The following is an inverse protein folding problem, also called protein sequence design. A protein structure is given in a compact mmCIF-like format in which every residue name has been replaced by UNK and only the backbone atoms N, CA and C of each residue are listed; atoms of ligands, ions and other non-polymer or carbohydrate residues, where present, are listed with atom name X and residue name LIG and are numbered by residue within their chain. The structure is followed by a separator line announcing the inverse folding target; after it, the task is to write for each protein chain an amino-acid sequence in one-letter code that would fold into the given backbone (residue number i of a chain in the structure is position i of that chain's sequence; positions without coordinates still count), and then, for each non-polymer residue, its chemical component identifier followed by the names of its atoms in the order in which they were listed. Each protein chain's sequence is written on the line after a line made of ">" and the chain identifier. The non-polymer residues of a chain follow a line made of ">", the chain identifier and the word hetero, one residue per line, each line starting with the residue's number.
data_IF_304761275601
#
_entry.id   IF_304761275601
#
_cell.length_a   1.000
_cell.length_b   1.000
_cell.length_c   1.000
_cell.angle_alpha   90.00
_cell.angle_beta   90.00
_cell.angle_gamma   90.00
#
_symmetry.space_group_name_H-M   'P 1'
#
loop_
_entity.id
_entity.type
_entity.pdbx_description
1 polymer ?
#
# COMPACT_ATOMS: atom_id res chain seq x y z
N UNK A 1 -2.12 11.43 30.11
CA UNK A 1 -2.45 12.86 29.55
C UNK A 1 -3.69 12.46 28.39
N UNK A 2 -4.35 12.61 27.62
CA UNK A 2 -5.50 12.51 27.02
C UNK A 2 -4.76 12.11 25.73
N UNK A 3 -4.82 11.30 24.90
CA UNK A 3 -4.36 10.49 23.80
C UNK A 3 -4.57 11.72 22.30
N UNK A 4 -5.40 12.62 22.24
CA UNK A 4 -5.94 13.37 21.21
C UNK A 4 -5.04 14.58 20.61
N UNK A 5 -4.60 15.30 22.30
CA UNK A 5 -3.63 16.09 22.18
C UNK A 5 -1.88 15.48 22.23
N UNK A 6 -2.05 14.08 22.45
CA UNK A 6 -0.39 13.39 22.53
C UNK A 6 -0.07 13.32 20.41
N UNK A 7 -1.40 12.19 19.89
CA UNK A 7 -1.05 12.35 18.71
C UNK A 7 -0.67 13.68 17.72
N UNK A 8 -1.47 14.61 17.91
CA UNK A 8 -1.38 15.64 17.72
C UNK A 8 0.11 16.49 17.91
N UNK A 9 0.68 16.28 18.53
CA UNK A 9 1.73 16.95 19.11
C UNK A 9 3.04 16.10 18.37
N UNK A 10 2.63 14.41 18.22
CA UNK A 10 3.30 13.52 17.46
C UNK A 10 3.12 13.25 15.87
N UNK A 11 2.20 14.28 15.50
CA UNK A 11 2.09 14.43 13.96
C UNK A 11 2.62 15.52 13.48
N UNK A 12 2.95 16.52 14.13
CA UNK A 12 3.72 17.44 14.24
C UNK A 12 5.18 17.63 13.76
N UNK A 13 5.65 16.46 14.59
CA UNK A 13 7.09 16.43 14.35
C UNK A 13 7.33 15.95 12.93
N UNK A 14 8.37 16.38 11.98
CA UNK A 14 9.13 16.60 10.69
C UNK A 14 9.12 14.50 10.49
N UNK A 15 10.04 14.07 10.68
CA UNK A 15 9.89 12.60 11.22
C UNK A 15 9.05 12.12 10.68
N UNK A 16 8.27 12.13 11.76
CA UNK A 16 6.59 11.70 11.67
C UNK A 16 6.21 11.60 10.41
N UNK A 17 5.62 13.48 10.31
CA UNK A 17 4.62 13.21 9.00
C UNK A 17 5.57 13.37 7.81
N UNK A 18 6.33 13.62 7.17
CA UNK A 18 7.13 13.03 6.56
C UNK A 18 7.19 10.77 6.01
N UNK A 19 7.63 10.43 7.11
CA UNK A 19 7.39 9.18 7.18
C UNK A 19 6.12 8.14 6.74
N UNK A 20 4.86 9.22 7.69
CA UNK A 20 3.38 8.87 7.53
C UNK A 20 2.96 9.03 6.29
N UNK A 21 3.47 10.15 5.35
CA UNK A 21 3.06 10.32 3.78
C UNK A 21 3.79 9.66 2.75
N UNK A 22 4.67 9.81 3.07
CA UNK A 22 5.35 8.03 2.55
C UNK A 22 4.51 6.94 2.32
N UNK A 23 4.91 6.67 3.59
CA UNK A 23 4.02 4.95 3.72
C UNK A 23 2.75 4.83 3.18
N UNK A 24 1.79 6.29 3.29
CA UNK A 24 0.72 6.17 3.13
C UNK A 24 0.54 6.36 1.46
N UNK A 25 0.88 6.61 0.96
CA UNK A 25 1.15 7.27 -0.48
C UNK A 25 1.58 6.20 -1.09
N UNK A 26 2.84 5.44 -0.73
CA UNK A 26 3.36 4.10 -1.17
C UNK A 26 2.50 2.65 -0.80
N UNK A 27 2.01 2.99 0.48
CA UNK A 27 1.11 2.09 0.38
C UNK A 27 -0.30 1.62 -0.72
N UNK A 28 -0.74 2.63 -0.78
CA UNK A 28 -2.21 3.28 -1.41
C UNK A 28 -1.45 2.75 -2.88
N UNK A 29 -0.75 3.47 -3.78
CA UNK A 29 -0.03 3.48 -4.73
C UNK A 29 0.45 2.56 -5.65
N UNK A 30 0.89 1.58 -4.71
CA UNK A 30 1.70 0.54 -4.67
C UNK A 30 0.26 -1.01 -5.29
N UNK A 31 -0.55 -0.67 -4.09
CA UNK A 31 -1.59 -1.56 -4.23
C UNK A 31 -2.74 -1.53 -4.92
N UNK A 32 -3.06 -0.21 -5.42
CA UNK A 32 -3.85 -0.23 -6.93
C UNK A 32 -3.66 -1.10 -7.91
N UNK A 33 -4.25 -2.16 -8.02
CA UNK A 33 -4.48 -3.50 -8.81
C UNK A 33 -5.89 -4.04 -9.53
N UNK A 34 -5.94 -4.94 -10.27
CA UNK A 34 -7.15 -4.91 -10.97
C UNK A 34 -8.12 -6.12 -10.56
N UNK A 35 -9.30 -5.93 -10.09
CA UNK A 35 -10.28 -6.81 -9.22
C UNK A 35 -10.25 -8.50 -9.92
N UNK A 36 -10.38 -8.21 -10.88
CA UNK A 36 -10.74 -9.72 -11.60
C UNK A 36 -9.47 -10.06 -12.10
N UNK A 37 -7.80 -10.12 -11.78
CA UNK A 37 -6.93 -10.63 -11.78
C UNK A 37 -6.99 -12.13 -11.71
N UNK A 38 -7.77 -12.63 -10.94
CA UNK A 38 -7.72 -14.13 -10.52
C UNK A 38 -8.32 -14.59 -11.32
N UNK A 39 -9.14 -13.84 -11.70
CA UNK A 39 -10.82 -14.99 -13.46
C UNK A 39 -10.04 -15.01 -14.43
N UNK A 40 -9.18 -13.88 -14.97
CA UNK A 40 -8.29 -13.96 -15.89
C UNK A 40 -7.14 -14.57 -15.98
N UNK A 41 -6.38 -14.89 -15.22
CA UNK A 41 -5.12 -16.25 -14.65
C UNK A 41 -6.20 -17.57 -15.01
N UNK A 42 -6.82 -17.21 -13.91
CA UNK A 42 -7.46 -18.98 -14.10
C UNK A 42 -8.29 -19.24 -15.59
N UNK A 43 -9.00 -18.16 -16.31
CA UNK A 43 -10.02 -18.88 -17.40
C UNK A 43 -8.77 -18.58 -18.75
N UNK A 44 -8.37 -17.32 -18.99
CA UNK A 44 -7.41 -17.14 -20.11
C UNK A 44 -6.05 -18.20 -19.78
N UNK A 45 -5.76 -17.71 -19.06
CA UNK A 45 -4.12 -18.65 -18.86
C UNK A 45 -4.13 -20.00 -18.03
N UNK A 46 -5.22 -20.46 -17.59
CA UNK A 46 -5.64 -22.40 -17.07
C UNK A 46 -4.83 -22.18 -16.31
N UNK A 47 -3.77 -21.92 -15.28
CA UNK A 47 -3.25 -21.96 -14.60
C UNK A 47 -4.22 -22.39 -13.31
N UNK A 48 -3.93 -23.19 -12.92
CA UNK A 48 -4.63 -23.91 -11.40
C UNK A 48 -4.27 -22.84 -10.51
N UNK A 49 -5.09 -22.99 -9.09
CA UNK A 49 -4.67 -22.32 -8.41
C UNK A 49 -3.39 -23.17 -7.30
N UNK A 50 -3.14 -24.58 -7.90
CA UNK A 50 -2.40 -25.15 -7.17
C UNK A 50 -1.22 -24.82 -7.20
N UNK A 51 -0.60 -24.37 -8.39
CA UNK A 51 -0.21 -23.68 -9.01
C UNK A 51 0.96 -22.79 -9.16
N UNK A 52 -0.46 -21.65 -8.23
CA UNK A 52 0.35 -20.22 -8.02
C UNK A 52 0.51 -20.35 -6.32
N UNK A 53 -0.25 -21.24 -6.08
CA UNK A 53 0.38 -21.40 -4.56
C UNK A 53 1.68 -22.30 -4.38
N UNK A 54 2.09 -23.48 -5.40
CA UNK A 54 3.31 -23.86 -5.42
C UNK A 54 4.24 -22.98 -5.34
N UNK A 55 4.28 -22.26 -6.28
CA UNK A 55 5.00 -21.21 -6.75
C UNK A 55 5.45 -20.25 -5.30
N UNK A 56 4.20 -19.78 -5.28
CA UNK A 56 4.30 -18.92 -4.21
C UNK A 56 5.25 -19.25 -2.57
N UNK A 57 4.72 -20.77 -2.47
CA UNK A 57 5.46 -21.68 -1.86
C UNK A 57 7.06 -21.41 -1.80
N UNK A 58 7.23 -22.19 -2.93
CA UNK A 58 9.00 -22.08 -3.50
C UNK A 58 9.18 -21.14 -3.44
N UNK A 59 8.55 -19.77 -3.62
CA UNK A 59 9.51 -18.33 -3.55
C UNK A 59 9.63 -17.86 -1.84
N UNK A 60 8.71 -18.27 -1.25
CA UNK A 60 8.70 -18.04 -0.10
C UNK A 60 9.85 -19.09 0.75
N UNK A 61 10.24 -19.89 0.46
CA UNK A 61 11.27 -20.74 1.04
C UNK A 61 12.67 -20.15 0.38
N UNK A 62 12.74 -20.22 -1.17
CA UNK A 62 13.73 -19.44 -1.83
C UNK A 62 14.33 -17.98 -0.76
N UNK A 63 13.53 -16.85 -0.44
CA UNK A 63 13.41 -16.02 0.72
C UNK A 63 13.60 -16.26 1.61
N UNK A 64 12.92 -17.34 2.71
CA UNK A 64 13.51 -17.23 3.70
C UNK A 64 15.30 -17.84 3.94
N UNK A 65 15.45 -18.79 3.13
CA UNK A 65 16.88 -19.11 2.09
C UNK A 65 17.81 -17.95 1.74
N UNK A 66 17.46 -17.70 1.28
CA UNK A 66 17.98 -16.51 0.63
C UNK A 66 18.79 -15.09 1.80
N UNK A 67 17.30 -14.87 2.52
CA UNK A 67 17.56 -13.76 3.30
C UNK A 67 19.04 -14.63 4.39
N UNK A 68 18.43 -15.86 5.31
CA UNK A 68 19.34 -16.48 6.15
C UNK A 68 20.63 -16.51 5.63
N UNK A 69 21.08 -16.51 4.00
CA UNK A 69 22.76 -17.01 3.82
C UNK A 69 22.83 -15.68 3.36
N UNK A 70 22.02 -14.71 3.45
CA UNK A 70 22.52 -13.36 3.27
C UNK A 70 22.96 -12.69 4.64
N UNK A 71 22.07 -13.04 5.51
CA UNK A 71 22.35 -12.64 6.74
C UNK A 71 23.56 -13.20 7.40
N UNK A 72 24.03 -14.43 7.07
CA UNK A 72 25.26 -15.42 7.61
C UNK A 72 26.66 -14.91 6.48
N UNK A 73 26.51 -13.99 5.92
CA UNK A 73 27.34 -13.80 4.71
C UNK A 73 28.12 -12.89 4.88
N UNK A 74 27.71 -11.31 5.67
CA UNK A 74 28.35 -9.85 5.75
C UNK A 74 26.75 -8.97 4.62
N UNK A 75 26.40 -8.28 5.52
CA UNK A 75 26.10 -6.57 5.16
C UNK A 75 25.07 -6.56 3.83
N UNK A 76 24.29 -6.60 3.96
CA UNK A 76 23.58 -5.43 2.75
C UNK A 76 22.37 -6.78 1.40
N UNK A 77 21.28 -6.73 1.28
CA UNK A 77 20.42 -6.66 0.55
C UNK A 77 19.85 -7.94 -0.11
N UNK A 78 18.90 -8.66 0.32
CA UNK A 78 17.93 -9.70 -0.70
C UNK A 78 16.87 -9.31 -1.56
N UNK A 79 17.09 -8.99 -2.79
CA UNK A 79 15.60 -8.84 -3.91
C UNK A 79 15.95 -9.67 -5.58
N UNK A 80 14.91 -10.45 -4.86
CA UNK A 80 14.38 -10.79 -6.82
C UNK A 80 13.27 -11.68 -6.47
N UNK A 81 12.19 -11.68 -7.17
CA UNK A 81 10.52 -12.28 -6.91
C UNK A 81 9.82 -10.78 -6.63
N UNK A 82 9.30 -10.39 -5.46
CA UNK A 82 8.52 -9.58 -5.60
C UNK A 82 8.92 -8.35 -4.42
N UNK A 83 9.84 -7.79 -5.33
CA UNK A 83 10.48 -7.16 -4.84
C UNK A 83 10.14 -5.28 -4.40
N UNK A 84 9.63 -5.08 -5.08
CA UNK A 84 9.28 -3.55 -5.07
C UNK A 84 8.65 -3.06 -4.26
N UNK A 85 7.67 -3.82 -3.78
CA UNK A 85 6.75 -3.67 -2.59
C UNK A 85 7.49 -3.48 -1.33
N UNK A 86 7.94 -4.78 -1.14
CA UNK A 86 8.80 -5.69 0.08
C UNK A 86 10.17 -4.92 0.11
N UNK A 87 10.67 -4.44 -0.58
CA UNK A 87 11.56 -3.98 -0.44
C UNK A 87 11.73 -2.63 0.01
N UNK A 88 10.69 -1.75 -0.21
CA UNK A 88 10.07 -0.33 0.28
C UNK A 88 9.73 -0.59 1.64
N UNK A 89 8.83 -2.15 1.92
CA UNK A 89 8.47 -2.19 3.58
C UNK A 89 9.82 -2.23 4.21
N UNK A 90 10.35 -3.28 3.95
CA UNK A 90 11.88 -4.16 4.27
C UNK A 90 12.58 -2.85 4.85
N UNK A 91 13.29 -2.20 3.57
CA UNK A 91 13.74 -0.46 4.02
C UNK A 91 13.05 0.78 4.99
N UNK A 92 11.69 0.70 4.77
CA UNK A 92 10.77 1.31 5.84
C UNK A 92 11.50 0.70 7.37
N UNK A 93 10.92 -0.84 7.75
CA UNK A 93 11.13 -1.14 8.77
C UNK A 93 12.87 -1.23 8.93
N UNK A 94 13.76 -1.01 8.31
CA UNK A 94 14.81 -1.03 8.84
C UNK A 94 15.17 0.27 8.88
N UNK A 95 14.96 1.48 8.03
CA UNK A 95 14.68 2.61 8.88
C UNK A 95 14.39 2.98 9.94
N UNK A 96 13.19 2.63 10.52
CA UNK A 96 12.81 2.31 11.63
C UNK A 96 13.57 1.71 12.99
N UNK A 97 14.19 0.69 12.32
CA UNK A 97 15.05 0.23 13.68
C UNK A 97 16.28 0.91 14.12
N UNK A 98 17.25 1.84 12.70
CA UNK A 98 17.92 2.34 12.45
C UNK A 98 17.77 3.79 13.47
N UNK A 99 16.57 4.61 13.24
CA UNK A 99 15.90 5.57 13.64
C UNK A 99 15.80 5.03 15.73
N UNK A 100 15.98 3.79 15.49
CA UNK A 100 15.65 3.31 17.28
C UNK A 100 16.16 3.60 17.93
N UNK A 101 18.33 3.91 17.66
CA UNK A 101 18.66 3.84 18.94
C UNK A 101 18.60 5.19 19.95
N UNK A 102 17.57 5.52 19.94
CA UNK A 102 17.06 6.64 20.90
C UNK A 102 15.61 6.01 21.50
N UNK A 103 15.70 5.06 22.76
CA UNK A 103 15.08 4.77 23.68
C UNK A 103 13.35 5.63 23.57
N UNK A 104 12.40 4.72 23.27
CA UNK A 104 11.02 4.70 23.51
C UNK A 104 10.31 5.21 21.92
N UNK A 105 10.54 5.46 21.11
CA UNK A 105 9.84 6.37 20.32
C UNK A 105 10.04 5.28 18.97
N UNK A 106 10.49 3.84 19.09
CA UNK A 106 10.46 2.74 18.17
C UNK A 106 8.81 2.36 18.09
N UNK A 107 8.11 2.24 18.77
CA UNK A 107 7.27 1.51 18.37
C UNK A 107 5.87 2.64 18.38
N UNK A 108 6.47 4.02 18.21
CA UNK A 108 5.00 4.59 17.57
C UNK A 108 5.38 5.05 16.53
N UNK A 109 6.82 4.56 16.01
CA UNK A 109 7.05 4.75 14.44
C UNK A 109 6.34 3.66 13.72
N UNK A 110 7.42 2.20 14.42
CA UNK A 110 6.30 0.98 14.22
C UNK A 110 4.98 1.09 13.57
N UNK A 111 3.86 1.13 14.92
CA UNK A 111 2.51 1.13 15.19
C UNK A 111 1.53 2.39 14.20
N UNK A 112 2.67 3.13 13.78
CA UNK A 112 2.21 4.40 13.33
C UNK A 112 2.86 3.98 11.53
N UNK A 113 3.74 3.04 11.29
CA UNK A 113 3.97 2.43 10.23
C UNK A 113 2.73 1.42 9.53
N UNK A 114 2.49 0.35 10.58
CA UNK A 114 1.25 -0.55 10.55
C UNK A 114 -0.24 0.23 10.30
N UNK A 115 -0.23 1.05 10.97
CA UNK A 115 -1.44 1.90 10.85
C UNK A 115 -1.62 2.31 9.66
N UNK A 116 -0.74 3.09 9.06
CA UNK A 116 -0.80 3.69 7.87
C UNK A 116 -0.96 2.49 6.84
N UNK A 117 -0.13 1.78 6.71
CA UNK A 117 -0.62 0.81 5.88
C UNK A 117 -1.96 0.15 5.77
N UNK A 118 -2.02 -0.06 7.38
CA UNK A 118 -3.87 -0.77 7.31
C UNK A 118 -4.87 0.11 7.28
N UNK A 119 -4.51 1.10 6.81
CA UNK A 119 -5.81 2.30 6.19
C UNK A 119 -5.53 2.37 4.88
N UNK A 120 -4.27 2.69 4.40
CA UNK A 120 -4.37 2.63 3.15
C UNK A 120 -4.36 1.49 1.98
N UNK A 121 -4.13 0.26 2.50
CA UNK A 121 -4.67 -1.15 1.88
C UNK A 121 -6.15 -1.40 1.43
N UNK A 122 -7.40 -0.96 2.32
CA UNK A 122 -8.78 -0.96 2.33
C UNK A 122 -8.99 0.55 0.99
N UNK A 123 -8.19 1.60 1.66
CA UNK A 123 -8.58 2.67 0.50
C UNK A 123 -7.98 2.44 -0.57
N UNK A 124 -7.23 2.10 -1.05
CA UNK A 124 -6.38 1.38 -2.15
C UNK A 124 -7.26 0.41 -3.36
N UNK A 125 -8.23 -0.63 -1.97
CA UNK A 125 -8.65 -1.59 -2.86
C UNK A 125 -10.25 -0.65 -3.21
N UNK A 126 -10.93 0.17 -2.68
CA UNK A 126 -12.06 0.65 -2.96
C UNK A 126 -11.77 1.91 -4.25
N UNK A 127 -10.08 2.35 -4.29
CA UNK A 127 -10.06 3.46 -5.93
C UNK A 127 -9.87 2.02 -6.68
N UNK A 128 -9.50 0.97 -6.50
CA UNK A 128 -9.23 -0.28 -7.51
C UNK A 128 -10.49 -0.27 -7.50
N UNK A 129 -11.44 -0.42 -6.78
CA UNK A 129 -12.91 -1.12 -7.47
C UNK A 129 -13.56 0.07 -8.05
N UNK A 130 -13.81 1.72 -7.72
CA UNK A 130 -13.99 1.85 -8.30
C UNK A 130 -13.48 2.58 -9.89
N UNK A 131 -12.73 2.56 -9.90
CA UNK A 131 -11.63 2.56 -11.51
C UNK A 131 -12.32 1.67 -12.02
N UNK A 132 -12.22 0.37 -11.89
CA UNK A 132 -12.72 -1.34 -12.40
C UNK A 132 -14.22 -0.71 -12.94
N UNK A 133 -15.29 -0.03 -11.96
CA UNK A 133 -16.64 -0.11 -11.88
C UNK A 133 -16.99 0.88 -13.46
N UNK A 134 -15.87 1.34 -14.13
CA UNK A 134 -15.87 1.83 -15.04
C UNK A 134 -15.64 1.21 -16.54
N UNK A 135 -14.90 0.41 -16.63
CA UNK A 135 -14.68 -0.68 -17.50
C UNK A 135 -15.47 -2.08 -17.40
N UNK A 136 -15.97 -2.50 -18.49
CA UNK A 136 -16.69 -3.67 -18.51
C UNK A 136 -15.99 -5.35 -18.45
N UNK A 137 -14.82 -5.29 -17.23
CA UNK A 137 -14.30 -6.57 -16.98
C UNK A 137 -14.94 -7.22 -15.89
N UNK A 138 -15.84 -7.11 -15.40
CA UNK A 138 -16.68 -8.09 -14.99
C UNK A 138 -16.71 -9.96 -15.13
N UNK A 139 -16.72 -10.80 -14.49
CA UNK A 139 -16.67 -12.32 -14.74
C UNK A 139 -17.26 -12.74 -16.28
N UNK A 140 -19.03 -11.98 -16.19
CA UNK A 140 -19.57 -12.20 -16.95
C UNK A 140 -19.43 -11.97 -18.57
N UNK A 141 -18.09 -10.99 -18.68
CA UNK A 141 -17.82 -10.15 -19.67
C UNK A 141 -16.62 -10.76 -20.48
N UNK A 142 -15.45 -11.29 -19.11
CA UNK A 142 -14.58 -11.69 -19.45
C UNK A 142 -14.86 -13.44 -20.10
N UNK A 143 -15.72 -13.88 -19.52
CA UNK A 143 -16.37 -15.41 -20.35
C UNK A 143 -16.61 -15.38 -21.94
N UNK A 144 -16.82 -14.44 -21.96
CA UNK A 144 -17.32 -14.00 -23.15
C UNK A 144 -15.77 -14.01 -24.71
N UNK A 145 -14.62 -13.53 -23.72
CA UNK A 145 -13.60 -13.47 -24.71
C UNK A 145 -13.65 -12.85 -26.11
N UNK A 146 -14.39 -11.64 -25.64
CA UNK A 146 -14.43 -10.42 -26.96
C UNK A 146 -12.74 -9.69 -26.97
N UNK A 147 -12.85 -9.55 -27.93
CA UNK A 147 -11.45 -8.42 -28.02
C UNK A 147 -11.75 -7.00 -27.26
N UNK A 148 -13.00 -6.72 -27.47
CA UNK A 148 -13.50 -5.94 -26.44
C UNK A 148 -13.10 -5.28 -25.54
N UNK A 149 -13.39 -6.73 -24.40
CA UNK A 149 -13.02 -7.16 -23.30
C UNK A 149 -11.82 -7.41 -23.03
N UNK A 150 -11.02 -7.55 -23.79
CA UNK A 150 -9.25 -7.86 -23.64
C UNK A 150 -8.67 -6.56 -24.17
N UNK A 151 -9.28 -5.70 -24.57
CA UNK A 151 -8.86 -4.07 -24.55
C UNK A 151 -9.20 -3.47 -23.54
N UNK A 152 -10.14 -3.52 -23.03
CA UNK A 152 -10.79 -3.00 -21.85
C UNK A 152 -10.19 -4.02 -20.40
N UNK A 153 -9.22 -4.62 -20.34
CA UNK A 153 -8.78 -5.29 -19.38
C UNK A 153 -7.29 -4.85 -19.47
N UNK A 154 -6.89 -4.52 -20.88
CA UNK A 154 -5.20 -3.92 -21.23
C UNK A 154 -5.26 -2.54 -20.40
N UNK A 155 -6.61 -1.79 -20.54
CA UNK A 155 -6.39 -0.25 -19.68
C UNK A 155 -6.55 -0.39 -18.61
N UNK A 156 -7.25 -1.42 -17.51
CA UNK A 156 -7.22 -1.61 -16.25
C UNK A 156 -5.52 -1.66 -15.87
N UNK A 157 -5.33 -2.86 -16.12
CA UNK A 157 -3.60 -3.15 -16.29
C UNK A 157 -2.93 -2.11 -16.33
N UNK A 158 -3.07 -0.86 -17.57
CA UNK A 158 -1.91 0.40 -17.52
C UNK A 158 -2.64 1.48 -16.85
N UNK A 159 -3.73 1.24 -16.15
CA UNK A 159 -3.97 2.23 -15.36
C UNK A 159 -3.80 2.13 -13.89
N UNK A 160 -3.67 0.39 -13.27
CA UNK A 160 -2.80 0.50 -12.13
C UNK A 160 -1.25 -0.26 -12.20
N UNK A 161 -0.47 0.02 -13.72
CA UNK A 161 0.97 0.25 -13.44
C UNK A 161 1.55 1.40 -13.75
N UNK A 162 0.65 2.26 -14.13
CA UNK A 162 1.00 3.81 -13.81
C UNK A 162 0.74 4.48 -12.39
N UNK A 163 -0.33 4.02 -11.62
CA UNK A 163 -0.27 4.46 -10.07
C UNK A 163 0.82 3.45 -9.51
N UNK A 164 1.41 2.55 -9.83
CA UNK A 164 2.52 1.62 -9.18
C UNK A 164 4.05 2.35 -10.10
N UNK A 165 3.63 2.82 -10.84
CA UNK A 165 5.10 3.92 -11.32
C UNK A 165 5.04 5.30 -10.02
N UNK A 166 4.20 5.74 -10.15
CA UNK A 166 3.79 7.16 -9.36
C UNK A 166 3.99 7.13 -7.78
N UNK A 167 4.05 5.41 -7.22
CA UNK A 167 4.36 4.97 -6.03
C UNK A 167 6.12 5.41 -6.14
N UNK A 168 6.59 5.49 -6.96
CA UNK A 168 8.31 5.46 -6.92
C UNK A 168 8.51 7.23 -6.36
N UNK A 169 7.68 8.21 -7.05
CA UNK A 169 7.31 9.29 -6.75
C UNK A 169 7.27 9.65 -5.14
N UNK A 170 6.45 8.43 -4.48
CA UNK A 170 6.42 9.07 -3.00
C UNK A 170 7.70 8.63 -2.50
N UNK A 171 8.79 7.94 -2.95
CA UNK A 171 10.28 8.13 -2.31
C UNK A 171 10.87 9.02 -2.22
N UNK A 172 10.48 10.47 -3.00
CA UNK A 172 10.43 11.74 -3.14
C UNK A 172 10.44 12.09 -1.61
N UNK A 173 9.62 11.76 -0.68
CA UNK A 173 9.01 11.81 0.63
C UNK A 173 10.07 11.20 1.80
N UNK A 174 10.30 10.27 1.43
CA UNK A 174 11.18 9.72 2.02
C UNK A 174 12.54 9.99 2.32
N UNK A 175 12.90 10.31 3.75
CA UNK A 175 14.54 11.15 3.81
C UNK A 175 15.39 10.40 3.42
N UNK A 176 15.86 10.73 2.99
CA UNK A 176 17.33 10.10 1.75
C UNK A 176 18.54 9.45 2.58
N UNK A 177 18.83 10.22 3.70
CA UNK A 177 20.28 9.71 4.35
C UNK A 177 19.95 9.56 6.08
N UNK A 178 20.18 9.05 6.57
CA UNK A 178 20.33 7.66 8.02
C UNK A 178 21.05 9.46 9.09
N UNK A 179 21.88 10.16 8.60
CA UNK A 179 22.33 11.61 8.80
C UNK A 179 21.17 12.88 9.12
N UNK A 180 20.81 12.98 7.82
CA UNK A 180 19.42 13.70 8.02
C UNK A 180 18.45 13.00 9.08
N UNK A 181 18.01 12.40 9.27
CA UNK A 181 16.75 11.55 9.85
C UNK A 181 17.65 11.94 11.46
N UNK A 182 18.86 11.97 11.98
CA UNK A 182 19.28 11.56 13.49
C UNK A 182 19.16 13.43 13.38
N UNK A 183 19.62 14.15 12.28
CA UNK A 183 19.39 15.86 12.70
C UNK A 183 17.94 16.67 12.59
N UNK A 184 17.19 15.70 12.22
CA UNK A 184 15.44 16.40 12.35
C UNK A 184 15.29 16.28 13.48
N UNK A 185 15.76 14.75 13.99
CA UNK A 185 15.45 14.45 15.68
C UNK A 185 16.14 15.19 16.89
N UNK A 186 17.26 15.68 16.41
CA UNK A 186 17.74 16.58 17.22
C UNK A 186 17.73 18.03 17.42
N UNK A 187 16.99 18.49 16.42
CA UNK A 187 16.51 19.70 16.08
C UNK A 187 14.97 20.00 16.09
N UNK A 188 14.29 18.55 16.79
CA UNK A 188 13.25 18.53 16.93
C UNK A 188 11.72 19.49 16.54
N UNK A 189 12.10 19.78 15.06
CA UNK A 189 11.31 20.62 13.96
C UNK A 189 10.20 20.23 13.89
N UNK A 190 9.36 21.31 14.39
CA UNK A 190 7.52 20.74 14.44
C UNK A 190 7.09 21.48 13.24
N UNK A 191 6.23 21.11 12.73
CA UNK A 191 4.91 21.81 11.66
C UNK A 191 3.97 21.57 11.88
N UNK A 192 2.84 22.58 12.28
CA UNK A 192 1.63 22.64 12.54
C UNK A 192 0.69 22.21 11.29
N UNK A 193 1.04 22.87 10.30
CA UNK A 193 0.63 22.45 8.95
C UNK A 193 0.08 21.16 8.70
N UNK A 194 1.45 20.81 7.87
CA UNK A 194 2.31 19.37 8.00
C UNK A 194 1.18 18.37 8.68
N UNK A 195 1.70 18.32 10.06
CA UNK A 195 0.96 17.80 11.04
C UNK A 195 -0.78 17.74 10.79
N UNK A 196 -1.39 18.64 10.50
CA UNK A 196 -2.45 18.53 10.58
C UNK A 196 -2.99 17.79 9.34
N UNK A 197 -2.46 18.21 8.22
CA UNK A 197 -2.20 17.87 6.84
C UNK A 197 -2.58 16.07 6.98
N UNK A 198 -1.43 15.74 7.35
CA UNK A 198 -1.51 13.92 8.12
C UNK A 198 -2.52 14.06 8.88
N UNK A 199 -3.14 14.09 9.95
CA UNK A 199 -3.96 13.42 10.16
C UNK A 199 -5.60 13.66 9.81
N UNK A 200 -5.86 14.56 8.62
CA UNK A 200 -6.92 14.95 7.76
C UNK A 200 -6.98 13.96 6.84
N UNK A 201 -5.82 13.27 6.22
CA UNK A 201 -5.74 12.68 4.89
C UNK A 201 -6.28 11.47 5.48
N UNK A 202 -5.50 10.91 6.83
CA UNK A 202 -6.09 9.82 7.68
C UNK A 202 -6.80 9.06 7.78
N UNK A 203 -7.99 10.32 8.41
CA UNK A 203 -9.19 10.47 8.88
C UNK A 203 -9.98 10.27 7.95
N UNK A 204 -10.17 10.86 6.53
CA UNK A 204 -10.43 11.16 5.56
C UNK A 204 -10.55 9.28 4.84
N UNK A 205 -9.35 8.93 4.46
CA UNK A 205 -9.26 7.43 4.09
C UNK A 205 -9.84 6.51 5.25
N UNK A 206 -9.93 6.52 6.11
CA UNK A 206 -10.29 5.56 7.52
C UNK A 206 -12.30 5.85 6.82
N UNK A 207 -12.76 7.45 7.03
CA UNK A 207 -14.12 7.50 6.68
C UNK A 207 -14.21 6.86 5.42
N UNK A 208 -14.07 7.48 4.62
CA UNK A 208 -14.36 6.72 2.90
C UNK A 208 -14.12 5.26 3.02
N UNK A 209 -13.12 4.72 3.94
CA UNK A 209 -13.20 3.22 3.19
C UNK A 209 -14.47 2.32 4.11
N UNK A 210 -14.70 2.86 5.48
CA UNK A 210 -15.70 2.66 6.34
C UNK A 210 -16.85 2.81 5.59
N UNK A 211 -17.02 3.93 5.30
CA UNK A 211 -18.33 4.76 4.05
C UNK A 211 -18.80 3.43 3.03
N UNK A 212 -16.95 3.18 1.97
CA UNK A 212 -17.76 2.33 0.77
C UNK A 212 -17.90 0.78 1.64
N UNK A 213 -17.24 -0.01 2.43
CA UNK A 213 -17.07 -1.28 3.68
C UNK A 213 -18.93 -1.11 3.68
N UNK A 214 -19.92 -0.29 4.58
CA UNK A 214 -20.54 0.02 4.34
C UNK A 214 -21.83 0.23 3.24
N UNK A 215 -21.12 0.62 2.61
CA UNK A 215 -22.54 0.58 1.11
C UNK A 215 -22.07 -0.37 0.40
N UNK A 216 -21.31 -1.16 0.26
CA UNK A 216 -21.43 -2.68 -0.50
C UNK A 216 -21.82 -3.68 0.63
N UNK A 217 -22.21 -3.18 1.77
CA UNK A 217 -23.16 -4.52 2.46
C UNK A 217 -24.27 -4.30 1.96
N UNK A 218 -24.95 -3.25 1.36
CA UNK A 218 -26.55 -3.34 0.99
C UNK A 218 -26.95 -3.35 -0.14
N UNK A 219 -27.74 -4.28 -0.04
CA UNK A 219 -28.22 -4.57 -1.62
C UNK A 219 -28.45 -3.40 -2.67
N UNK A 220 -29.33 -2.51 -1.65
CA UNK A 220 -29.85 -1.10 -2.75
C UNK A 220 -28.61 -0.51 -3.34
N UNK A 221 -27.28 -0.69 -2.68
CA UNK A 221 -26.48 0.52 -2.74
C UNK A 221 -25.19 -0.32 -3.28
N UNK A 222 -25.36 -1.30 -3.42
CA UNK A 222 -23.52 -2.20 -4.06
C UNK A 222 -23.82 -2.17 -5.46
N UNK A 223 -24.82 -1.60 -5.84
CA UNK A 223 -24.44 -1.43 -7.48
C UNK A 223 -23.69 0.11 -7.83
N UNK A 224 -23.72 0.89 -7.06
CA UNK A 224 -22.95 2.53 -6.75
C UNK A 224 -21.62 1.97 -7.82
N UNK A 225 -21.08 2.98 -8.52
CA UNK A 225 -19.67 2.78 -9.14
C UNK A 225 -18.73 3.33 -7.22
N UNK A 226 -18.99 4.12 -6.54
CA UNK A 226 -18.14 4.57 -5.53
C UNK A 226 -17.89 3.23 -4.42
N UNK A 227 -19.45 2.11 -4.54
CA UNK A 227 -18.92 0.88 -4.01
C UNK A 227 -18.06 -0.53 -4.86
N UNK A 228 -18.13 0.18 -5.99
CA UNK A 228 -16.90 -1.01 -7.01
C UNK A 228 -18.21 -1.55 -7.81
N UNK A 229 -19.88 -0.88 -8.53
CA UNK A 229 -20.76 -1.50 -8.59
C UNK A 229 -20.34 -0.85 -10.16
N UNK A 230 -21.55 -1.55 -11.25
CA UNK A 230 -21.09 -1.37 -13.10
C UNK A 230 -21.95 0.18 -12.87
N UNK A 231 -22.87 0.89 -11.73
CA UNK A 231 -24.04 1.54 -12.53
C UNK A 231 -25.30 0.92 -11.84
N UNK A 232 -25.82 1.03 -10.79
CA UNK A 232 -27.62 1.88 -11.50
C UNK A 232 -27.92 3.10 -11.26
#
# INVERSE_FOLDING_TARGET
>A
MPILPFLYDVFQQEVIYRYSAFRFCFSVFSQITVTESSVIQSDWAKVEPLNSGIASMITAFLTISGTYLIKKRASGVPLVGEVPFAAADYVAQLLILEIGNHKGFEATLLGLGVTTESVGTPFATVITKTVDGYFDIERTFIEQDNHFVRSQVTYTYLIAYAFNLLSIAAVFWLPKQKDEVHEMQRQNRKSKFWGIATMSYLIFSLAWTLMTNILSLFDSTSCLRIAGGNGC
#
